data_IF_573699817636
#
_entry.id   IF_573699817636
#
_cell.length_a   1.000
_cell.length_b   1.000
_cell.length_c   1.000
_cell.angle_alpha   90.00
_cell.angle_beta   90.00
_cell.angle_gamma   90.00
#
_symmetry.space_group_name_H-M   'P 1'
#
loop_
_entity.id
_entity.type
_entity.pdbx_description
1 polymer ?
#
# COMPACT_ATOMS: atom_id res chain seq x y z
N UNK A 1 -25.46 23.14 14.51
CA UNK A 1 -24.03 23.40 14.18
C UNK A 1 -23.57 22.21 14.42
N UNK A 2 -22.64 20.72 13.85
CA UNK A 2 -23.17 19.43 14.22
C UNK A 2 -21.72 19.07 14.98
N UNK A 3 -21.99 18.23 15.86
CA UNK A 3 -21.14 17.61 16.03
C UNK A 3 -21.07 16.00 15.30
N UNK A 4 -19.55 16.09 14.80
CA UNK A 4 -19.21 14.69 14.24
C UNK A 4 -19.76 13.13 14.37
N UNK A 5 -20.46 12.58 15.49
CA UNK A 5 -21.32 11.64 16.48
C UNK A 5 -22.58 11.30 15.63
N UNK A 6 -23.42 12.52 14.95
CA UNK A 6 -24.36 13.00 14.06
C UNK A 6 -24.73 13.09 12.69
N UNK A 7 -23.42 12.80 12.05
CA UNK A 7 -23.51 12.83 10.78
C UNK A 7 -24.02 11.72 10.22
N UNK A 8 -25.00 11.84 9.56
CA UNK A 8 -25.27 10.38 8.90
C UNK A 8 -24.79 10.46 7.41
N UNK A 9 -23.79 9.43 7.42
CA UNK A 9 -23.37 9.14 5.85
C UNK A 9 -23.68 7.73 5.25
N UNK A 10 -24.42 7.56 3.95
CA UNK A 10 -24.79 7.24 3.22
C UNK A 10 -24.21 6.59 2.07
N UNK A 11 -24.59 5.18 1.27
CA UNK A 11 -23.64 5.01 0.23
C UNK A 11 -24.92 5.05 -0.54
N UNK A 12 -24.65 5.57 -2.03
CA UNK A 12 -25.16 6.20 -3.20
C UNK A 12 -24.23 5.56 -4.41
N UNK A 13 -25.20 5.50 -5.05
CA UNK A 13 -24.94 5.09 -6.67
C UNK A 13 -25.33 5.94 -7.81
N UNK A 14 -23.98 7.08 -8.16
CA UNK A 14 -24.69 7.99 -9.00
C UNK A 14 -24.04 7.54 -10.03
N UNK A 15 -24.76 7.51 -11.34
CA UNK A 15 -24.20 7.52 -12.70
C UNK A 15 -23.29 5.81 -12.69
N UNK A 16 -23.64 5.08 -11.78
CA UNK A 16 -22.37 3.68 -12.00
C UNK A 16 -21.34 3.55 -11.00
N UNK A 17 -21.21 4.83 -10.50
CA UNK A 17 -20.22 5.16 -9.23
C UNK A 17 -20.76 5.07 -8.11
N UNK A 18 -20.03 4.65 -6.79
CA UNK A 18 -20.07 4.22 -5.67
C UNK A 18 -19.60 5.55 -5.16
N UNK A 19 -20.67 6.75 -4.38
CA UNK A 19 -20.08 7.55 -3.47
C UNK A 19 -20.96 7.51 -1.99
N UNK A 20 -19.96 7.77 -1.13
CA UNK A 20 -20.60 7.91 0.38
C UNK A 20 -20.95 9.19 0.20
N UNK A 21 -22.21 10.00 0.82
CA UNK A 21 -22.87 10.95 0.56
C UNK A 21 -22.83 11.92 2.18
N UNK A 22 -22.40 13.21 2.35
CA UNK A 22 -22.93 13.54 3.64
C UNK A 22 -24.31 14.88 3.38
N UNK A 23 -24.91 14.92 3.56
CA UNK A 23 -26.26 16.16 3.91
C UNK A 23 -25.35 17.10 4.28
N UNK A 24 -25.72 18.44 4.00
CA UNK A 24 -24.97 19.12 4.77
C UNK A 24 -26.63 20.36 4.81
N UNK A 25 -26.41 21.02 5.95
CA UNK A 25 -26.97 21.94 5.70
C UNK A 25 -27.07 23.82 4.85
N UNK A 26 -28.11 24.68 4.47
CA UNK A 26 -27.75 25.45 3.67
C UNK A 26 -26.50 26.16 4.65
N UNK A 27 -26.95 26.32 5.59
CA UNK A 27 -25.85 27.52 6.84
C UNK A 27 -24.27 26.62 6.55
N UNK A 28 -24.12 25.67 6.57
CA UNK A 28 -22.52 25.10 6.61
C UNK A 28 -21.82 25.78 5.52
N UNK A 29 -21.02 26.47 5.96
CA UNK A 29 -19.98 27.53 5.04
C UNK A 29 -18.70 26.31 4.72
N UNK A 30 -18.85 26.12 3.20
CA UNK A 30 -17.41 25.38 2.67
C UNK A 30 -16.28 26.00 2.54
N UNK A 31 -15.38 25.20 2.83
CA UNK A 31 -13.74 25.98 2.80
C UNK A 31 -13.25 25.50 1.43
N UNK A 32 -13.61 25.93 0.38
CA UNK A 32 -13.12 26.05 -1.03
C UNK A 32 -11.21 25.45 -1.56
N UNK A 33 -10.67 25.92 -0.28
CA UNK A 33 -9.29 25.97 -0.27
C UNK A 33 -9.22 24.04 0.31
N UNK A 34 -9.72 23.89 1.44
CA UNK A 34 -9.58 22.42 1.65
C UNK A 34 -9.74 21.59 0.38
N UNK A 35 -11.16 21.85 -0.47
CA UNK A 35 -11.44 20.69 -1.12
C UNK A 35 -10.44 21.09 -2.57
N UNK A 36 -9.90 22.29 -2.52
CA UNK A 36 -9.06 22.60 -3.72
C UNK A 36 -7.57 21.57 -3.50
N UNK A 37 -7.35 22.06 -1.97
CA UNK A 37 -6.10 20.60 -1.23
C UNK A 37 -6.34 19.44 -1.50
N UNK A 38 -7.39 18.69 -1.05
CA UNK A 38 -8.09 17.66 -1.23
C UNK A 38 -7.21 16.64 -3.03
N UNK A 39 -8.35 17.50 -3.79
CA UNK A 39 -8.35 17.51 -5.14
C UNK A 39 -7.13 17.65 -5.85
N UNK A 40 -6.05 18.32 -5.57
CA UNK A 40 -4.89 18.53 -6.64
C UNK A 40 -3.96 17.88 -5.83
N UNK A 41 -4.10 16.77 -4.63
CA UNK A 41 -2.86 16.06 -3.78
C UNK A 41 -3.58 14.71 -3.52
N UNK A 42 -3.78 13.76 -4.79
CA UNK A 42 -3.89 12.33 -4.73
C UNK A 42 -3.73 11.57 -4.02
N UNK A 43 -2.28 11.73 -3.49
CA UNK A 43 -1.70 11.28 -2.64
C UNK A 43 -2.44 11.17 -1.18
N UNK A 44 -3.07 12.39 -0.84
CA UNK A 44 -3.70 12.61 0.60
C UNK A 44 -4.34 11.51 1.01
N UNK A 45 -4.88 10.60 2.17
CA UNK A 45 -5.75 9.69 2.56
C UNK A 45 -6.99 10.37 2.57
N UNK A 46 -7.09 10.64 1.64
CA UNK A 46 -8.61 10.89 2.26
C UNK A 46 -9.47 10.69 0.58
N UNK A 47 -11.02 10.89 0.69
CA UNK A 47 -11.91 10.45 -0.57
C UNK A 47 -12.03 11.79 -1.25
N UNK A 48 -11.64 11.72 -2.58
CA UNK A 48 -11.95 12.65 -3.60
C UNK A 48 -13.26 13.33 -3.28
N UNK A 49 -13.63 14.44 -2.83
CA UNK A 49 -14.15 15.72 -2.98
C UNK A 49 -15.05 16.32 -3.73
N UNK A 50 -16.37 16.00 -4.19
CA UNK A 50 -17.48 16.63 -4.79
C UNK A 50 -18.70 17.42 -3.94
N UNK A 51 -18.63 18.55 -4.47
CA UNK A 51 -19.95 19.64 -3.83
C UNK A 51 -21.25 19.02 -5.26
N UNK A 52 -22.52 18.92 -4.38
CA UNK A 52 -23.22 18.64 -5.26
C UNK A 52 -24.76 19.64 -4.69
N UNK A 53 -25.11 20.74 -5.51
CA UNK A 53 -26.57 21.63 -4.82
C UNK A 53 -27.56 21.50 -5.55
N UNK A 54 -28.88 20.93 -5.28
CA UNK A 54 -29.95 21.26 -6.11
C UNK A 54 -30.94 21.59 -5.18
N UNK A 55 -31.13 23.18 -6.12
CA UNK A 55 -32.07 23.55 -4.91
C UNK A 55 -31.64 23.94 -3.67
N UNK A 56 -32.36 23.50 -2.57
CA UNK A 56 -32.13 23.16 -0.98
C UNK A 56 -30.96 22.52 -0.47
N UNK A 57 -31.22 21.72 -1.34
CA UNK A 57 -30.15 20.24 -0.68
C UNK A 57 -29.15 20.40 -1.36
N UNK A 58 -28.14 20.62 -0.31
CA UNK A 58 -26.76 20.59 -0.54
C UNK A 58 -25.91 19.20 0.19
N UNK A 59 -25.55 18.60 -0.59
CA UNK A 59 -24.75 17.78 -0.75
C UNK A 59 -23.30 17.42 -0.60
N UNK A 60 -22.41 16.59 -0.21
CA UNK A 60 -20.92 16.15 -0.16
C UNK A 60 -21.09 14.52 -0.62
N UNK A 61 -20.30 14.63 -1.55
CA UNK A 61 -20.18 13.50 -2.10
C UNK A 61 -18.77 13.08 -1.90
N UNK A 62 -18.35 11.56 -1.41
CA UNK A 62 -16.83 11.33 -1.30
C UNK A 62 -17.18 9.87 -2.28
N UNK A 63 -15.79 9.89 -3.37
CA UNK A 63 -15.65 9.04 -4.52
C UNK A 63 -15.24 8.09 -3.89
N UNK A 64 -16.16 6.73 -3.74
CA UNK A 64 -15.30 5.57 -3.45
C UNK A 64 -14.38 5.10 -4.31
N UNK A 65 -15.07 4.38 -5.01
CA UNK A 65 -14.54 3.75 -6.61
C UNK A 65 -14.21 1.94 -5.61
N UNK A 66 -13.33 1.37 -5.92
CA UNK A 66 -13.26 -0.42 -5.92
C UNK A 66 -12.72 -0.22 -4.40
N UNK A 67 -12.90 0.81 -3.74
CA UNK A 67 -12.28 1.32 -2.22
C UNK A 67 -13.39 -0.08 -1.34
N UNK A 68 -13.24 -0.92 -0.21
CA UNK A 68 -14.12 -1.59 0.57
C UNK A 68 -13.81 -0.78 2.15
N UNK A 69 -14.98 -0.71 2.81
CA UNK A 69 -14.81 -0.32 4.26
C UNK A 69 -13.87 -1.26 5.13
N UNK A 70 -13.46 -0.42 6.23
CA UNK A 70 -12.55 -1.19 7.27
C UNK A 70 -13.47 -2.02 8.20
N UNK A 71 -14.94 -1.88 8.39
CA UNK A 71 -15.39 -2.94 8.70
C UNK A 71 -15.78 -3.65 8.12
N UNK A 72 -16.13 -3.89 6.83
CA UNK A 72 -15.68 -5.11 6.17
C UNK A 72 -14.67 -6.13 5.94
N UNK A 73 -13.38 -5.14 6.22
CA UNK A 73 -11.78 -5.49 6.00
C UNK A 73 -12.11 -6.71 7.65
N UNK A 74 -12.53 -5.62 8.68
CA UNK A 74 -12.23 -6.59 10.11
C UNK A 74 -12.91 -7.47 10.44
N UNK A 75 -14.41 -7.50 9.58
CA UNK A 75 -14.95 -8.98 9.72
C UNK A 75 -14.37 -9.95 8.85
N UNK A 76 -14.34 -10.14 7.87
CA UNK A 76 -13.74 -10.84 6.75
C UNK A 76 -12.80 -11.15 6.89
N UNK A 77 -13.03 -12.91 7.62
CA UNK A 77 -11.58 -13.79 8.09
C UNK A 77 -10.19 -13.60 6.57
N UNK A 78 -10.59 -13.66 5.46
CA UNK A 78 -9.99 -13.52 4.77
C UNK A 78 -8.35 -12.52 5.08
N UNK A 79 -8.62 -11.66 5.71
CA UNK A 79 -7.85 -10.61 6.28
C UNK A 79 -7.06 -11.11 7.84
N UNK A 80 -6.01 -11.23 7.59
CA UNK A 80 -5.10 -11.59 8.98
C UNK A 80 -4.95 -10.31 9.57
N UNK A 81 -4.83 -10.38 11.06
CA UNK A 81 -4.61 -9.55 11.98
C UNK A 81 -3.62 -8.36 11.68
N UNK A 82 -2.71 -9.19 11.40
CA UNK A 82 -0.96 -8.02 10.44
C UNK A 82 -1.39 -7.20 9.57
N UNK A 83 -2.81 -7.21 8.94
CA UNK A 83 -3.26 -6.17 7.98
C UNK A 83 -4.00 -5.61 8.03
N UNK A 84 -5.28 -5.70 9.29
CA UNK A 84 -6.00 -4.69 9.80
C UNK A 84 -4.61 -3.97 10.90
N UNK A 85 -3.55 -4.68 11.51
CA UNK A 85 -2.77 -3.49 12.56
C UNK A 85 -2.24 -2.60 11.18
N UNK A 86 -1.79 -2.96 9.98
CA UNK A 86 -0.85 -2.17 8.88
C UNK A 86 -1.75 -0.86 8.79
N UNK A 87 -2.98 -1.21 8.28
CA UNK A 87 -3.95 -0.19 8.31
C UNK A 87 -4.10 0.86 9.22
N UNK A 88 -3.99 0.25 11.02
CA UNK A 88 -4.03 1.34 11.50
C UNK A 88 -3.00 2.12 12.08
N UNK A 89 -1.58 1.33 11.68
CA UNK A 89 -0.34 2.17 11.48
C UNK A 89 -0.82 3.28 10.69
N UNK A 90 -1.25 3.03 9.34
CA UNK A 90 -0.98 3.94 8.28
C UNK A 90 -2.42 5.05 8.48
N UNK A 91 -3.42 4.68 9.40
CA UNK A 91 -4.00 5.77 9.60
C UNK A 91 -3.62 6.89 10.90
N UNK A 92 -2.50 6.03 11.74
CA UNK A 92 -1.87 6.76 12.73
C UNK A 92 -1.06 7.83 11.96
N UNK A 93 -0.02 7.54 11.06
CA UNK A 93 0.68 8.19 10.38
C UNK A 93 0.12 9.43 9.73
N UNK A 94 -1.14 9.12 8.79
CA UNK A 94 -2.38 9.71 7.87
C UNK A 94 -2.58 10.90 9.50
N UNK A 95 -2.66 11.10 10.28
CA UNK A 95 -3.14 11.73 11.23
C UNK A 95 -2.50 12.60 11.73
N UNK A 96 -1.32 12.28 12.03
CA UNK A 96 -0.02 13.24 12.36
C UNK A 96 0.11 13.80 11.36
N UNK A 97 0.53 13.59 10.27
CA UNK A 97 1.46 13.81 9.13
C UNK A 97 0.38 15.39 8.32
N UNK A 98 -1.24 15.24 8.17
CA UNK A 98 -1.89 16.03 7.30
C UNK A 98 -1.74 17.45 7.97
N UNK A 99 -1.43 18.06 8.97
CA UNK A 99 -0.62 19.24 9.16
C UNK A 99 0.29 19.71 7.89
N UNK A 100 0.77 19.19 7.60
CA UNK A 100 1.97 19.21 6.56
C UNK A 100 1.45 19.58 5.25
N UNK A 101 -0.03 19.55 5.40
CA UNK A 101 -1.01 19.93 3.99
C UNK A 101 -1.85 20.77 4.35
N UNK A 102 -1.49 21.82 5.44
CA UNK A 102 -2.48 22.93 5.74
C UNK A 102 -4.09 22.64 6.04
N UNK A 103 -4.09 21.36 6.37
CA UNK A 103 -5.38 20.40 6.50
C UNK A 103 -5.45 20.29 8.03
N UNK A 104 -6.14 20.71 8.78
CA UNK A 104 -7.15 20.65 10.22
C UNK A 104 -7.25 18.92 10.25
N UNK A 105 -6.48 18.44 11.23
CA UNK A 105 -6.64 16.36 11.25
C UNK A 105 -7.91 16.32 12.22
N UNK A 106 -8.48 17.36 12.98
CA UNK A 106 -9.61 17.16 14.09
C UNK A 106 -10.97 17.42 13.08
N UNK A 107 -10.95 17.08 11.70
CA UNK A 107 -11.76 17.51 10.50
C UNK A 107 -11.91 15.86 9.52
N UNK A 108 -10.98 15.41 10.28
CA UNK A 108 -10.82 14.38 9.27
C UNK A 108 -11.83 12.47 10.66
N UNK A 109 -12.55 11.94 9.38
CA UNK A 109 -13.65 11.10 10.17
C UNK A 109 -12.89 9.98 10.39
N UNK A 110 -12.91 9.62 11.78
CA UNK A 110 -12.13 8.46 11.97
C UNK A 110 -13.14 7.37 13.19
N UNK A 111 -13.82 6.87 12.27
CA UNK A 111 -15.26 6.30 12.08
C UNK A 111 -14.92 4.66 11.58
N UNK A 112 -14.23 3.49 11.66
CA UNK A 112 -14.14 2.33 11.05
C UNK A 112 -15.19 2.01 10.11
N UNK A 113 -16.32 2.77 10.07
CA UNK A 113 -17.39 2.07 8.79
C UNK A 113 -17.41 3.23 7.63
N UNK A 114 -16.62 4.19 8.43
CA UNK A 114 -16.38 5.59 7.30
C UNK A 114 -15.36 5.81 6.95
N UNK A 115 -14.05 4.83 7.10
CA UNK A 115 -12.41 4.44 6.66
C UNK A 115 -13.15 3.63 5.15
N UNK A 116 -12.33 3.71 4.73
CA UNK A 116 -12.19 3.05 2.80
C UNK A 116 -10.58 2.42 2.58
N UNK A 117 -10.45 1.19 2.37
CA UNK A 117 -9.20 0.75 2.26
C UNK A 117 -9.11 0.49 0.41
N UNK A 118 -8.52 0.58 -0.02
CA UNK A 118 -8.09 0.06 -1.10
C UNK A 118 -7.42 -1.52 -1.29
N UNK A 119 -6.97 -2.06 -2.60
CA UNK A 119 -6.20 -3.15 -2.72
C UNK A 119 -4.88 -3.32 -2.37
N UNK A 120 -4.22 -2.39 -2.02
CA UNK A 120 -2.67 -2.17 -1.51
C UNK A 120 -3.14 -1.86 -0.47
N UNK A 121 -4.13 -2.05 0.73
CA UNK A 121 -4.33 -1.79 2.12
C UNK A 121 -3.86 -0.03 2.84
N UNK A 122 -4.40 0.63 1.86
CA UNK A 122 -4.28 2.00 1.80
C UNK A 122 -5.39 3.11 2.45
N UNK A 123 -5.57 3.22 3.81
CA UNK A 123 -6.33 4.09 4.17
C UNK A 123 -6.87 5.34 3.53
N UNK A 124 -7.96 5.59 3.33
CA UNK A 124 -8.85 6.62 2.68
C UNK A 124 -10.08 6.89 3.72
N UNK A 125 -9.73 8.07 4.36
CA UNK A 125 -10.80 8.92 4.95
C UNK A 125 -11.18 9.84 4.67
N UNK A 126 -12.61 9.89 4.80
CA UNK A 126 -13.51 11.28 4.97
C UNK A 126 -13.21 12.19 5.83
N UNK A 127 -12.77 13.17 4.71
CA UNK A 127 -12.72 14.74 5.13
C UNK A 127 -14.11 15.67 5.68
N UNK A 128 -13.98 17.02 6.34
CA UNK A 128 -15.24 17.88 6.62
C UNK A 128 -14.81 18.99 6.07
N UNK A 129 -15.00 19.18 5.28
CA UNK A 129 -14.15 20.85 4.28
C UNK A 129 -15.42 21.78 4.55
N UNK A 130 -15.60 22.00 6.29
CA UNK A 130 -17.00 23.05 6.40
C UNK A 130 -16.28 23.55 7.77
N UNK A 131 -16.79 24.71 8.17
CA UNK A 131 -16.00 25.33 9.54
C UNK A 131 -16.86 24.52 10.36
N UNK A 132 -16.52 24.20 11.38
CA UNK A 132 -16.81 23.70 12.46
C UNK A 132 -15.51 24.18 13.83
N UNK A 133 -16.71 24.29 14.93
CA UNK A 133 -16.18 25.42 16.13
C UNK A 133 -15.84 23.52 17.25
N UNK A 134 -16.53 22.90 17.09
CA UNK A 134 -16.63 21.76 18.03
C UNK A 134 -16.11 20.17 17.40
N UNK A 135 -14.68 20.11 17.40
CA UNK A 135 -14.15 19.03 16.60
C UNK A 135 -13.02 18.91 18.03
N UNK A 136 -13.56 17.50 18.45
CA UNK A 136 -12.47 16.69 19.54
C UNK A 136 -11.16 16.72 19.20
N UNK A 137 -10.66 16.60 20.03
CA UNK A 137 -8.93 16.21 19.71
C UNK A 137 -8.37 15.05 18.95
N UNK A 138 -7.47 14.85 17.96
CA UNK A 138 -7.20 14.00 17.42
C UNK A 138 -7.16 12.45 17.50
N UNK A 139 -6.22 12.97 18.70
CA UNK A 139 -5.89 11.62 20.18
C UNK A 139 -7.14 11.12 20.63
N UNK A 140 -7.69 11.90 20.76
CA UNK A 140 -9.42 11.00 21.57
C UNK A 140 -10.11 10.61 20.16
N UNK A 141 -10.01 10.62 19.01
CA UNK A 141 -10.65 10.47 18.01
C UNK A 141 -9.78 8.69 17.75
N UNK A 142 -8.83 9.05 17.83
CA UNK A 142 -7.78 7.36 17.22
C UNK A 142 -7.74 6.94 17.99
N UNK A 143 -7.95 6.98 19.52
CA UNK A 143 -7.80 5.91 20.63
C UNK A 143 -9.37 5.39 20.47
N UNK A 144 -10.25 6.42 20.20
CA UNK A 144 -11.84 5.46 20.34
C UNK A 144 -11.86 4.94 18.74
N UNK A 145 -11.84 5.49 17.67
CA UNK A 145 -11.21 4.48 16.74
C UNK A 145 -10.13 3.12 17.03
N UNK A 146 -9.37 2.91 17.63
CA UNK A 146 -8.87 1.82 17.93
C UNK A 146 -9.73 0.85 18.95
N UNK A 147 -10.11 1.50 20.20
CA UNK A 147 -11.16 0.55 21.00
C UNK A 147 -12.40 0.21 19.86
N UNK A 148 -13.03 0.99 18.70
CA UNK A 148 -13.60 -0.04 18.41
C UNK A 148 -13.50 -0.88 17.79
N UNK A 149 -12.70 -1.06 16.98
CA UNK A 149 -11.99 -2.00 16.43
C UNK A 149 -11.50 -3.14 17.14
N UNK A 150 -10.91 -2.48 18.37
CA UNK A 150 -10.43 -3.71 19.34
C UNK A 150 -11.44 -4.57 19.70
N UNK A 151 -12.59 -4.04 19.93
CA UNK A 151 -13.99 -4.37 20.51
C UNK A 151 -14.59 -5.40 19.64
N UNK A 152 -14.51 -5.19 18.08
CA UNK A 152 -15.00 -6.16 17.22
C UNK A 152 -14.07 -7.05 16.92
N UNK A 153 -12.74 -7.22 16.78
CA UNK A 153 -11.74 -7.85 16.78
C UNK A 153 -11.81 -8.73 17.87
N UNK A 154 -11.90 -8.29 18.97
CA UNK A 154 -12.22 -9.41 19.87
C UNK A 154 -13.07 -10.14 20.15
N UNK A 155 -14.21 -10.42 19.69
CA UNK A 155 -15.77 -10.62 19.48
C UNK A 155 -15.94 -11.63 18.51
N UNK A 156 -14.74 -11.28 16.98
CA UNK A 156 -15.16 -12.02 16.01
C UNK A 156 -13.62 -13.03 15.55
N UNK A 157 -12.60 -13.06 16.20
CA UNK A 157 -11.44 -13.29 15.69
C UNK A 157 -10.92 -13.91 17.08
N UNK A 158 -11.05 -15.90 17.30
CA UNK A 158 -10.67 -16.53 18.20
C UNK A 158 -8.77 -16.71 17.67
N UNK A 159 -8.32 -15.86 16.58
CA UNK A 159 -6.91 -16.33 16.20
C UNK A 159 -5.94 -15.13 16.65
N UNK A 160 -6.08 -14.33 17.69
CA UNK A 160 -5.32 -13.30 18.10
C UNK A 160 -4.44 -13.97 19.33
N UNK A 161 -2.73 -14.00 18.23
CA UNK A 161 -1.67 -14.18 19.13
C UNK A 161 -1.45 -13.36 20.83
N UNK A 162 -0.83 -13.67 21.36
CA UNK A 162 -0.17 -13.28 22.86
C UNK A 162 0.09 -11.70 22.52
N UNK A 163 0.93 -11.87 21.43
CA UNK A 163 1.19 -10.58 20.66
C UNK A 163 0.81 -9.35 20.33
N UNK A 164 -0.13 -10.27 19.54
CA UNK A 164 -1.73 -9.30 19.12
C UNK A 164 -2.15 -8.94 20.37
N UNK A 165 -2.89 -9.66 21.14
CA UNK A 165 -3.45 -8.96 22.16
C UNK A 165 -1.99 -8.07 23.07
N UNK A 166 -1.57 -8.36 23.39
CA UNK A 166 -0.75 -7.35 24.29
C UNK A 166 -0.59 -6.05 23.75
N UNK A 167 -0.23 -5.91 22.26
CA UNK A 167 -0.19 -4.64 21.39
C UNK A 167 -1.41 -4.16 21.32
N UNK A 168 -2.49 -4.49 21.54
CA UNK A 168 -3.75 -3.56 21.13
C UNK A 168 -4.01 -3.43 22.22
N UNK A 169 -4.01 -4.06 23.75
CA UNK A 169 -4.27 -3.93 25.22
C UNK A 169 -3.57 -2.47 25.58
N UNK A 170 -2.25 -2.09 24.90
CA UNK A 170 -1.56 -1.41 24.99
C UNK A 170 -1.66 0.33 24.31
N UNK A 171 -2.64 -0.15 23.12
CA UNK A 171 -3.30 1.28 22.46
C UNK A 171 -4.45 1.78 23.08
N UNK A 172 -4.53 1.13 23.76
CA UNK A 172 -6.49 1.73 24.44
C UNK A 172 -6.07 1.82 25.74
N UNK A 173 -4.92 2.20 26.35
CA UNK A 173 -4.71 2.32 27.72
C UNK A 173 -5.18 4.36 28.21
N UNK A 174 -5.64 4.25 28.65
CA UNK A 174 -6.74 5.71 28.74
C UNK A 174 -5.56 6.80 29.33
N UNK A 175 -4.31 6.45 29.07
CA UNK A 175 -2.42 7.36 28.88
C UNK A 175 -1.87 7.27 28.02
N UNK A 176 -2.22 6.42 27.21
CA UNK A 176 -1.03 6.49 26.03
C UNK A 176 -1.42 7.33 25.00
N UNK A 177 0.53 8.04 25.03
CA UNK A 177 0.57 9.08 24.21
C UNK A 177 0.67 8.85 22.94
N UNK A 178 0.64 9.76 21.85
CA UNK A 178 0.60 9.51 20.72
C UNK A 178 2.05 8.81 19.99
N UNK A 179 3.01 9.65 20.53
CA UNK A 179 4.23 8.94 20.69
C UNK A 179 4.66 7.45 20.73
N UNK A 180 4.28 7.16 21.72
CA UNK A 180 4.05 5.79 22.18
C UNK A 180 2.93 4.79 21.30
N UNK A 181 2.13 5.05 20.74
CA UNK A 181 1.22 4.63 19.69
C UNK A 181 2.11 4.01 18.37
N UNK A 182 2.79 4.99 18.34
CA UNK A 182 3.91 4.67 16.97
C UNK A 182 4.56 3.83 17.54
N UNK A 183 5.34 4.04 18.33
CA UNK A 183 6.50 2.68 19.01
C UNK A 183 5.86 2.01 19.17
N UNK A 184 4.57 1.28 19.34
CA UNK A 184 4.23 0.09 19.59
C UNK A 184 3.52 -0.48 17.94
N UNK A 185 3.68 -0.06 16.84
CA UNK A 185 3.29 -0.17 15.76
C UNK A 185 5.13 -0.54 15.13
N UNK A 186 6.07 0.12 15.32
CA UNK A 186 7.67 -0.02 15.51
C UNK A 186 7.69 -1.53 15.90
N UNK A 187 7.73 -1.88 17.40
CA UNK A 187 7.90 -2.73 18.58
C UNK A 187 7.22 -4.03 17.81
N UNK A 188 5.71 -3.58 17.47
CA UNK A 188 5.22 -5.09 16.61
C UNK A 188 5.63 -5.96 15.21
N UNK A 189 6.46 -4.57 14.42
CA UNK A 189 6.61 -5.27 13.15
C UNK A 189 7.93 -5.80 13.40
N UNK A 190 9.03 -5.52 13.77
CA UNK A 190 10.13 -6.16 14.50
C UNK A 190 10.38 -7.37 15.17
N UNK A 191 9.24 -7.46 16.08
CA UNK A 191 8.65 -9.26 16.28
C UNK A 191 8.41 -10.12 15.26
N UNK A 192 6.90 -9.48 14.62
CA UNK A 192 6.81 -9.98 13.35
C UNK A 192 8.38 -10.79 12.08
N UNK A 193 9.03 -9.68 12.30
CA UNK A 193 10.30 -9.99 11.49
C UNK A 193 11.37 -11.15 11.75
N UNK A 194 11.41 -10.82 13.70
CA UNK A 194 12.35 -11.88 14.09
C UNK A 194 11.26 -12.86 14.41
N UNK A 195 9.64 -13.46 14.34
CA UNK A 195 9.68 -14.44 14.42
C UNK A 195 9.57 -15.35 13.06
N UNK A 196 8.90 -14.53 11.85
CA UNK A 196 10.10 -14.79 10.76
C UNK A 196 10.84 -15.70 10.33
N UNK A 197 11.92 -15.21 10.83
CA UNK A 197 13.55 -15.32 10.74
C UNK A 197 13.60 -16.37 11.32
N UNK A 198 12.98 -16.66 12.90
CA UNK A 198 12.88 -18.10 13.62
C UNK A 198 12.23 -19.19 12.66
N UNK A 199 11.28 -18.69 12.40
CA UNK A 199 10.46 -19.80 11.53
C UNK A 199 11.34 -20.61 10.11
N UNK A 200 12.11 -19.90 9.63
CA UNK A 200 13.20 -20.18 8.83
C UNK A 200 14.07 -21.70 8.78
N UNK A 201 14.54 -21.45 10.25
CA UNK A 201 15.05 -22.56 10.14
C UNK A 201 14.58 -24.45 10.60
N UNK A 202 13.22 -23.98 10.92
CA UNK A 202 12.51 -24.97 10.55
C UNK A 202 11.86 -25.56 9.15
N UNK A 203 11.89 -24.94 8.64
CA UNK A 203 11.88 -25.01 7.29
C UNK A 203 12.55 -25.96 6.35
N UNK A 204 14.33 -25.51 6.75
CA UNK A 204 15.41 -26.23 6.32
C UNK A 204 15.97 -28.02 7.00
N UNK A 205 15.21 -27.89 7.89
CA UNK A 205 15.08 -29.15 8.69
C UNK A 205 14.28 -29.96 8.25
N UNK A 206 13.12 -29.49 7.85
CA UNK A 206 11.99 -30.45 7.47
C UNK A 206 12.55 -31.27 5.47
N UNK A 207 12.93 -30.09 4.96
CA UNK A 207 14.07 -30.18 4.15
C UNK A 207 15.25 -31.03 3.55
N UNK A 208 15.64 -30.79 4.74
CA UNK A 208 17.16 -32.13 4.80
C UNK A 208 16.19 -33.09 5.48
N UNK A 209 15.38 -33.54 6.24
CA UNK A 209 14.91 -34.52 6.83
C UNK A 209 14.26 -35.07 5.39
N UNK A 210 13.23 -34.69 4.34
CA UNK A 210 12.91 -35.29 3.10
C UNK A 210 13.71 -35.59 2.43
N UNK A 211 14.79 -34.67 2.18
CA UNK A 211 16.42 -35.38 1.06
C UNK A 211 17.05 -36.89 1.90
N UNK A 212 17.03 -36.62 3.32
CA UNK A 212 17.76 -37.76 4.06
C UNK A 212 16.70 -39.30 4.21
N UNK A 213 15.75 -39.23 4.29
CA UNK A 213 14.70 -39.85 3.59
C UNK A 213 14.85 -40.52 2.35
N UNK A 214 14.40 -39.32 1.25
CA UNK A 214 14.91 -40.13 -0.15
C UNK A 214 16.27 -40.53 0.20
N UNK A 215 17.11 -40.38 0.29
CA UNK A 215 18.22 -41.28 -0.06
C UNK A 215 18.48 -41.99 1.15
N UNK A 216 17.68 -42.76 1.84
CA UNK A 216 17.49 -43.95 2.44
C UNK A 216 16.84 -45.08 1.64
N UNK A 217 15.73 -44.32 0.71
CA UNK A 217 14.73 -45.29 -0.09
C UNK A 217 15.47 -45.53 -1.25
N UNK A 218 16.65 -44.30 -1.55
CA UNK A 218 17.35 -44.66 -2.67
C UNK A 218 18.22 -45.81 -3.06
N UNK A 219 18.91 -46.25 -1.13
CA UNK A 219 20.00 -47.19 -1.22
C UNK A 219 19.55 -48.41 -0.90
N UNK A 220 17.87 -48.88 -0.85
CA UNK A 220 17.04 -49.64 -0.58
C UNK A 220 16.56 -50.04 -1.92
N UNK A 221 16.38 -49.90 -2.91
CA UNK A 221 15.79 -50.33 -4.38
C UNK A 221 16.74 -50.29 -5.60
N UNK A 222 17.48 -50.97 -5.67
CA UNK A 222 18.25 -50.99 -6.95
C UNK A 222 19.81 -51.67 -7.62
N UNK A 223 20.14 -52.82 -6.26
CA UNK A 223 20.98 -53.67 -7.33
C UNK A 223 20.27 -54.94 -7.88
N UNK A 224 20.06 -54.05 -9.44
CA UNK A 224 19.89 -54.26 -10.50
C UNK A 224 19.77 -53.41 -11.64
N UNK A 225 20.66 -53.14 -12.48
CA UNK A 225 20.68 -53.05 -14.20
C UNK A 225 21.98 -52.92 -14.44
N UNK A 226 22.51 -52.78 -15.58
CA UNK A 226 23.91 -53.25 -15.69
C UNK A 226 24.00 -51.66 -16.89
N UNK A 227 25.19 -51.81 -16.90
CA UNK A 227 26.12 -50.91 -17.49
C UNK A 227 25.94 -50.59 -19.24
N UNK A 228 25.71 -49.51 -19.71
CA UNK A 228 25.97 -49.33 -21.08
C UNK A 228 25.29 -47.75 -21.51
N UNK A 229 26.61 -47.08 -21.18
CA UNK A 229 26.99 -45.72 -22.25
C UNK A 229 25.43 -44.19 -22.62
N UNK A 230 26.44 -43.23 -22.18
CA UNK A 230 27.42 -42.23 -23.27
C UNK A 230 27.60 -41.27 -22.30
N UNK A 231 28.71 -40.85 -23.20
CA UNK A 231 29.81 -39.81 -22.64
C UNK A 231 29.08 -38.79 -23.33
N UNK A 232 28.84 -37.34 -23.23
CA UNK A 232 29.28 -36.54 -23.58
C UNK A 232 28.31 -34.97 -22.86
N UNK A 233 29.38 -34.11 -22.91
CA UNK A 233 29.06 -32.52 -22.23
C UNK A 233 28.56 -31.98 -21.20
N UNK A 234 29.06 -32.21 -20.37
CA UNK A 234 29.69 -31.34 -20.05
C UNK A 234 30.05 -29.67 -20.40
N UNK A 235 29.62 -28.74 -20.70
CA UNK A 235 29.64 -27.94 -20.76
C UNK A 235 28.44 -26.56 -21.33
N UNK A 236 28.15 -25.68 -20.49
CA UNK A 236 27.18 -24.71 -21.02
C UNK A 236 26.38 -24.69 -19.73
N UNK A 237 26.53 -24.65 -18.38
CA UNK A 237 25.73 -24.12 -17.26
C UNK A 237 25.85 -22.41 -17.34
N UNK A 238 25.10 -21.65 -17.97
CA UNK A 238 24.56 -20.46 -18.39
C UNK A 238 23.96 -20.06 -19.54
N UNK A 239 22.68 -19.38 -18.71
CA UNK A 239 21.78 -19.04 -19.75
C UNK A 239 20.38 -20.21 -19.57
N UNK A 240 19.56 -20.20 -18.60
CA UNK A 240 17.40 -20.44 -18.59
C UNK A 240 17.43 -19.71 -17.99
N UNK A 241 16.96 -18.58 -18.65
CA UNK A 241 15.66 -17.62 -18.01
C UNK A 241 14.15 -18.36 -18.69
N UNK A 242 13.61 -18.11 -17.14
CA UNK A 242 12.51 -19.21 -17.76
C UNK A 242 12.12 -18.65 -18.92
N UNK A 243 11.50 -19.16 -19.92
CA UNK A 243 9.87 -19.41 -20.69
C UNK A 243 9.57 -20.64 -20.27
N UNK A 244 8.06 -20.71 -20.26
CA UNK A 244 6.70 -20.53 -20.89
C UNK A 244 6.59 -22.16 -21.46
N UNK A 245 5.99 -23.11 -20.72
CA UNK A 245 4.95 -24.09 -20.82
C UNK A 245 3.89 -23.82 -21.98
N UNK A 246 3.49 -23.63 -23.47
CA UNK A 246 2.63 -23.85 -24.02
C UNK A 246 2.85 -24.44 -25.66
N UNK A 247 2.83 -25.95 -25.22
CA UNK A 247 2.65 -26.73 -26.17
C UNK A 247 1.32 -27.34 -26.46
N UNK A 248 0.31 -26.69 -27.56
CA UNK A 248 -0.45 -27.62 -28.14
C UNK A 248 -0.86 -28.64 -28.70
N UNK A 249 -1.22 -29.80 -28.30
CA UNK A 249 -1.82 -30.84 -29.45
C UNK A 249 -3.19 -30.20 -29.79
N UNK A 250 -2.83 -30.11 -31.25
CA UNK A 250 -4.52 -30.31 -31.81
C UNK A 250 -4.86 -31.53 -32.43
N UNK A 251 -5.76 -31.85 -31.54
CA UNK A 251 -6.41 -33.35 -32.72
C UNK A 251 -8.22 -33.35 -32.68
N UNK A 252 -8.85 -32.51 -33.63
CA UNK A 252 -9.79 -33.66 -33.80
C UNK A 252 -10.97 -33.30 -33.30
N UNK A 253 -12.22 -32.76 -33.81
CA UNK A 253 -13.45 -33.48 -33.47
C UNK A 253 -14.61 -32.51 -34.72
N UNK A 254 -15.23 -33.18 -35.74
CA UNK A 254 -15.92 -32.68 -37.08
C UNK A 254 -17.58 -32.92 -36.27
N UNK A 255 -17.98 -31.62 -37.05
CA UNK A 255 -19.66 -31.24 -37.07
C UNK A 255 -20.61 -31.31 -36.43
N UNK A 256 -20.72 -30.44 -35.71
CA UNK A 256 -22.30 -30.27 -35.58
C UNK A 256 -22.38 -29.03 -35.72
N UNK A 257 -23.30 -29.10 -36.23
CA UNK A 257 -24.59 -28.00 -36.48
C UNK A 257 -25.61 -27.81 -35.10
N UNK A 258 -25.26 -26.19 -34.73
CA UNK A 258 -26.62 -26.10 -33.89
C UNK A 258 -25.70 -24.68 -33.42
N UNK A 259 -26.72 -23.41 -33.72
CA UNK A 259 -26.63 -22.26 -33.16
C UNK A 259 -26.72 -22.18 -31.53
N UNK A 260 -25.85 -22.12 -30.81
CA UNK A 260 -25.94 -21.81 -29.00
C UNK A 260 -24.63 -22.07 -28.93
N UNK A 261 -23.78 -20.78 -29.11
CA UNK A 261 -22.54 -20.42 -28.67
C UNK A 261 -22.03 -19.28 -29.12
N UNK A 262 -22.58 -18.44 -28.78
CA UNK A 262 -22.01 -16.68 -28.72
C UNK A 262 -21.13 -16.00 -27.18
N UNK A 263 -21.72 -16.61 -26.32
CA UNK A 263 -20.81 -16.25 -25.10
C UNK A 263 -19.67 -16.40 -24.57
N UNK A 264 -19.30 -17.55 -25.09
CA UNK A 264 -17.40 -18.17 -24.80
C UNK A 264 -16.14 -17.54 -25.94
N UNK A 265 -17.17 -17.29 -26.77
CA UNK A 265 -15.94 -16.13 -27.55
C UNK A 265 -15.86 -15.17 -27.57
N UNK A 266 -16.58 -14.35 -26.25
CA UNK A 266 -16.89 -12.82 -25.63
C UNK A 266 -15.67 -13.22 -24.40
N UNK A 267 -15.35 -14.02 -23.81
CA UNK A 267 -15.07 -13.96 -22.50
C UNK A 267 -13.50 -14.77 -22.79
N UNK A 268 -13.23 -15.25 -23.93
CA UNK A 268 -11.85 -15.38 -24.29
C UNK A 268 -11.13 -14.49 -24.92
N UNK A 269 -12.01 -13.75 -25.60
CA UNK A 269 -10.98 -11.84 -26.05
C UNK A 269 -10.45 -11.07 -24.83
N UNK A 270 -11.76 -11.01 -23.94
CA UNK A 270 -11.66 -10.56 -22.81
C UNK A 270 -10.56 -10.54 -21.86
N UNK A 271 -9.71 -12.44 -21.69
CA UNK A 271 -8.90 -13.12 -20.73
C UNK A 271 -7.64 -12.56 -21.68
N UNK A 272 -7.86 -12.45 -22.85
CA UNK A 272 -6.14 -12.18 -23.91
C UNK A 272 -5.93 -10.24 -23.63
N UNK A 273 -6.53 -9.71 -23.77
CA UNK A 273 -6.39 -7.62 -23.91
C UNK A 273 -6.09 -7.68 -22.41
N UNK A 274 -6.30 -8.37 -21.17
CA UNK A 274 -6.55 -8.34 -20.23
C UNK A 274 -4.77 -8.58 -19.69
N UNK A 275 -4.28 -9.70 -20.31
CA UNK A 275 -2.43 -10.06 -20.06
C UNK A 275 -2.06 -9.20 -20.76
N UNK A 276 -2.38 -8.37 -21.79
CA UNK A 276 -1.43 -8.05 -22.33
C UNK A 276 -1.15 -6.39 -21.77
N UNK A 277 -2.17 -5.80 -20.80
CA UNK A 277 -1.84 -4.88 -20.01
C UNK A 277 -1.33 -4.96 -18.58
N UNK A 278 -1.22 -5.69 -18.25
CA UNK A 278 -0.73 -6.22 -16.93
C UNK A 278 0.96 -6.62 -17.09
N UNK A 279 1.24 -6.80 -18.25
CA UNK A 279 2.82 -7.36 -18.71
C UNK A 279 3.29 -5.92 -19.34
N UNK A 280 2.72 -4.68 -19.86
CA UNK A 280 3.29 -3.75 -19.86
C UNK A 280 2.89 -2.57 -18.85
N UNK A 281 2.26 -2.88 -17.72
CA UNK A 281 2.00 -2.10 -16.12
C UNK A 281 3.26 -2.30 -15.73
N UNK A 282 3.54 -3.61 -15.54
CA UNK A 282 4.60 -4.36 -14.52
C UNK A 282 6.33 -3.69 -14.86
N UNK A 283 6.20 -4.09 -16.38
CA UNK A 283 7.78 -3.19 -17.13
C UNK A 283 7.65 -1.83 -16.49
N UNK A 284 6.26 -0.95 -17.00
CA UNK A 284 6.89 0.28 -16.50
C UNK A 284 6.73 0.86 -15.14
N UNK A 285 6.47 -0.20 -13.79
CA UNK A 285 6.70 -0.22 -12.81
C UNK A 285 7.67 -0.26 -12.40
N UNK A 286 8.70 -1.43 -13.00
CA UNK A 286 9.78 -2.10 -12.78
C UNK A 286 11.06 -1.15 -13.15
N UNK A 287 10.76 -0.42 -14.02
CA UNK A 287 11.60 0.79 -14.67
C UNK A 287 11.03 2.65 -13.80
N UNK A 288 10.12 2.46 -13.61
CA UNK A 288 10.01 3.43 -12.45
C UNK A 288 10.34 3.41 -11.03
N UNK A 289 10.51 2.40 -10.31
CA UNK A 289 11.19 2.18 -9.47
C UNK A 289 12.42 2.16 -9.46
N UNK A 290 13.18 1.20 -10.22
CA UNK A 290 14.25 1.65 -10.70
C UNK A 290 14.56 2.74 -10.78
N UNK A 291 14.56 3.86 -11.25
CA UNK A 291 14.84 4.73 -11.84
C UNK A 291 14.70 6.02 -10.35
N UNK A 292 13.65 5.73 -9.16
CA UNK A 292 13.58 6.11 -8.22
C UNK A 292 14.58 5.91 -6.99
N UNK A 293 14.75 4.53 -7.57
CA UNK A 293 15.68 4.22 -6.62
C UNK A 293 17.59 4.78 -6.49
N UNK A 294 17.87 4.77 -8.19
CA UNK A 294 18.66 5.71 -8.51
C UNK A 294 18.99 7.29 -8.29
N UNK A 295 17.75 7.81 -8.14
CA UNK A 295 17.94 9.11 -7.74
C UNK A 295 17.44 9.36 -6.47
N UNK A 296 17.53 8.47 -5.65
CA UNK A 296 17.54 8.02 -3.91
C UNK A 296 19.03 8.10 -3.38
N UNK A 297 19.38 7.19 -3.93
CA UNK A 297 21.31 6.93 -3.94
C UNK A 297 21.96 8.36 -4.47
N UNK A 298 21.51 8.73 -5.66
CA UNK A 298 22.22 9.91 -6.00
C UNK A 298 22.56 11.08 -5.27
N UNK A 299 21.15 11.12 -4.56
CA UNK A 299 20.82 12.09 -3.27
C UNK A 299 21.74 12.21 -2.11
N UNK A 300 21.54 10.74 -1.88
CA UNK A 300 22.44 10.89 -0.35
C UNK A 300 24.03 10.66 -0.52
N UNK A 301 24.69 10.27 -2.10
CA UNK A 301 25.84 10.34 -2.07
C UNK A 301 26.41 11.59 -2.29
N UNK A 302 25.44 12.77 -2.92
CA UNK A 302 25.73 14.12 -3.11
C UNK A 302 25.54 14.58 -1.19
N UNK A 303 24.63 14.26 -0.36
CA UNK A 303 24.67 14.85 0.95
C UNK A 303 25.70 14.35 1.60
N UNK A 304 26.43 13.25 1.87
CA UNK A 304 27.57 12.87 2.20
C UNK A 304 29.01 13.26 1.41
N UNK A 305 29.36 13.86 0.20
CA UNK A 305 30.03 14.94 -0.29
C UNK A 305 29.76 15.86 -0.16
N UNK A 306 28.58 16.53 0.43
CA UNK A 306 28.69 17.78 1.38
C UNK A 306 28.89 18.04 2.99
N UNK A 307 28.39 16.99 3.16
CA UNK A 307 29.07 16.70 4.69
C UNK A 307 30.66 16.77 4.43
N UNK A 308 31.71 16.02 3.77
CA UNK A 308 32.59 16.07 4.06
C UNK A 308 33.35 17.28 3.79
N UNK A 309 32.76 17.72 2.56
CA UNK A 309 33.35 19.45 2.58
C UNK A 309 33.61 20.22 3.29
N UNK A 310 32.64 20.48 3.76
CA UNK A 310 31.49 21.04 5.53
C UNK A 310 32.69 20.85 6.59
N UNK A 311 33.45 18.96 6.93
CA UNK A 311 34.27 18.96 7.50
C UNK A 311 35.89 19.16 7.22
N UNK A 312 36.30 19.30 6.06
CA UNK A 312 37.30 19.35 5.42
C UNK A 312 37.70 21.12 5.58
N UNK A 313 36.79 22.04 5.25
CA UNK A 313 36.79 23.53 5.29
C UNK A 313 36.64 24.16 6.15
N UNK A 314 36.63 23.66 7.50
CA UNK A 314 36.06 24.57 8.78
C UNK A 314 37.02 25.44 9.39
N UNK A 315 38.25 25.61 8.74
CA UNK A 315 39.15 26.46 9.20
C UNK A 315 39.29 27.58 8.12
N UNK A 316 39.17 27.17 6.85
CA UNK A 316 39.62 28.21 5.68
C UNK A 316 38.36 29.14 5.07
N UNK A 317 38.06 30.12 5.05
CA UNK A 317 36.98 30.57 4.74
C UNK A 317 37.08 30.66 3.24
N UNK A 318 37.86 31.29 2.57
CA UNK A 318 38.35 31.18 0.94
C UNK A 318 37.91 29.67 0.62
N UNK A 319 38.53 28.23 1.31
CA UNK A 319 38.63 27.55 0.48
C UNK A 319 36.50 26.86 0.75
N UNK A 320 35.85 27.81 2.46
CA UNK A 320 34.49 27.12 2.34
C UNK A 320 33.55 28.08 1.08
N UNK A 321 33.99 29.21 0.82
CA UNK A 321 33.35 30.34 -0.33
C UNK A 321 33.47 29.67 -1.62
N UNK A 322 34.44 28.74 -2.17
CA UNK A 322 34.66 27.77 -3.54
C UNK A 322 34.03 27.26 -3.10
N UNK A 323 34.13 25.56 -2.19
CA UNK A 323 33.25 24.60 -2.20
C UNK A 323 32.06 24.69 -2.40
N UNK A 324 31.54 25.95 -1.58
CA UNK A 324 29.64 26.25 -1.73
C UNK A 324 29.71 26.66 -2.83
N UNK A 325 30.19 27.18 -3.65
CA UNK A 325 30.02 28.10 -5.06
C UNK A 325 29.92 26.41 -5.99
N UNK A 326 30.93 26.35 -5.82
CA UNK A 326 31.34 24.57 -6.91
C UNK A 326 30.16 23.34 -6.45
N UNK A 327 29.65 23.33 -5.12
CA UNK A 327 28.33 22.51 -4.90
C UNK A 327 26.78 23.09 -5.70
N UNK A 328 27.11 24.49 -5.36
CA UNK A 328 25.64 25.28 -6.43
C UNK A 328 25.78 25.12 -7.81
N UNK A 329 27.29 25.46 -8.42
CA UNK A 329 27.30 25.12 -10.05
C UNK A 329 26.60 23.85 -10.36
N UNK A 330 27.17 22.36 -9.91
CA UNK A 330 26.82 21.12 -9.52
C UNK A 330 25.04 21.02 -9.50
N UNK A 331 24.60 21.49 -8.83
CA UNK A 331 23.08 21.15 -8.11
C UNK A 331 22.61 22.34 -9.33
N UNK A 332 22.94 23.43 -10.40
CA UNK A 332 22.32 23.82 -11.46
C UNK A 332 22.62 22.83 -13.12
N UNK A 333 23.85 22.60 -12.86
CA UNK A 333 24.16 21.13 -13.65
C UNK A 333 22.97 19.96 -13.59
N UNK A 334 23.19 19.84 -12.96
CA UNK A 334 21.81 18.16 -12.54
C UNK A 334 20.59 18.80 -12.42
N UNK A 335 20.31 19.40 -11.89
CA UNK A 335 18.31 20.29 -12.56
C UNK A 335 18.35 20.08 -13.98
N UNK A 336 19.58 20.97 -14.53
CA UNK A 336 19.00 20.96 -16.05
C UNK A 336 19.24 19.75 -16.76
N UNK A 337 20.19 18.49 -16.52
CA UNK A 337 19.87 17.05 -16.55
C UNK A 337 18.55 16.57 -16.39
N UNK A 338 18.41 16.93 -15.23
CA UNK A 338 16.77 16.09 -14.93
C UNK A 338 15.58 16.50 -15.85
N UNK A 339 15.99 18.09 -15.95
CA UNK A 339 14.85 18.75 -16.95
C UNK A 339 15.35 17.96 -18.10
N UNK A 340 16.23 18.39 -18.93
CA UNK A 340 16.81 17.82 -19.97
C UNK A 340 16.00 16.68 -20.64
N UNK A 341 16.12 15.24 -19.50
CA UNK A 341 16.15 14.18 -19.83
C UNK A 341 14.93 13.61 -19.88
N UNK A 342 14.06 14.58 -19.18
CA UNK A 342 12.62 14.47 -18.76
C UNK A 342 11.27 14.85 -20.25
N UNK A 343 12.60 15.84 -21.22
CA UNK A 343 12.08 16.14 -22.42
C UNK A 343 12.44 15.02 -23.37
N UNK A 344 13.62 14.23 -23.13
CA UNK A 344 13.30 13.09 -24.34
C UNK A 344 13.00 11.95 -24.39
N UNK A 345 11.21 12.05 -23.36
CA UNK A 345 10.66 11.00 -22.92
C UNK A 345 9.20 10.78 -23.32
N UNK A 346 9.42 12.57 -23.64
CA UNK A 346 7.81 13.08 -24.43
C UNK A 346 7.92 12.66 -26.04
#
# INVERSE_FOLDING_TARGET
MKNKQNLNFNIENINNKRYCTLSVNEDDVFLEYEINMIKNNPSLPFLEIDIVQVNSDKKVLYKLGNKISLSEIIQDDRYDIEKVIEILENIYKCANNIKEFMLDNRKMVLDYKNIYVNSDLVPYMIYLPFKNEELNDIKENLIDLFENIIKVLKGNKNNLTNNDKKMLSKMTRNRIELDEVGQLFTEYKARKDEERLLDKPSKIKEYEDILSERSYDISNQGSNYSHKQIKEKTKNVENRRFKSVIEEDYSEFQDVDNEEDIEDYLESQLEYEEYKDIHQYDKKMDSRQKDKKIIIIQLIVLMMIGSLGLIISYDDKKLFGGIAVGMLVVIIIFTALIISNNKSKE
#
